data_IF_660248133036
#
_entry.id   IF_660248133036
#
_cell.length_a   1.000
_cell.length_b   1.000
_cell.length_c   1.000
_cell.angle_alpha   90.00
_cell.angle_beta   90.00
_cell.angle_gamma   90.00
#
_symmetry.space_group_name_H-M   'P 1'
#
loop_
_entity.id
_entity.type
_entity.pdbx_description
1 polymer ?
#
# COMPACT_ATOMS: atom_id res chain seq x y z
N UNK A 1 -22.38 13.05 36.82
CA UNK A 1 -21.00 13.09 36.20
C UNK A 1 -20.74 12.03 35.19
N UNK A 2 -20.51 13.05 34.37
CA UNK A 2 -20.18 12.40 33.11
C UNK A 2 -19.22 11.10 32.45
N UNK A 3 -19.89 9.96 32.17
CA UNK A 3 -18.81 8.56 32.42
C UNK A 3 -17.77 8.43 31.60
N UNK A 4 -16.75 8.25 32.40
CA UNK A 4 -15.21 8.32 31.54
C UNK A 4 -15.61 7.78 30.40
N UNK A 5 -14.59 7.96 29.17
CA UNK A 5 -14.75 7.22 28.10
C UNK A 5 -12.86 6.80 27.84
N UNK A 6 -12.76 5.44 27.60
CA UNK A 6 -11.49 5.03 27.73
C UNK A 6 -11.17 5.08 26.20
N UNK A 7 -9.64 5.28 26.44
CA UNK A 7 -9.01 5.27 24.91
C UNK A 7 -7.73 4.35 24.81
N UNK A 8 -8.22 3.48 23.99
CA UNK A 8 -7.25 2.21 23.38
C UNK A 8 -6.20 2.76 22.48
N UNK A 9 -5.05 3.11 22.29
CA UNK A 9 -4.48 2.46 21.01
C UNK A 9 -3.85 1.46 20.43
N UNK A 10 -3.61 1.43 19.23
CA UNK A 10 -3.16 0.41 18.51
C UNK A 10 -1.78 0.01 18.22
N UNK A 11 -0.90 0.76 17.61
CA UNK A 11 0.53 0.49 17.84
C UNK A 11 1.14 1.04 19.42
N UNK A 12 1.75 -0.13 19.50
CA UNK A 12 2.64 -0.05 21.13
C UNK A 12 3.41 1.59 21.29
N UNK A 13 2.55 2.45 21.56
CA UNK A 13 2.87 3.73 21.95
C UNK A 13 4.25 3.33 22.92
N UNK A 14 5.71 3.20 22.55
CA UNK A 14 6.58 3.05 23.62
C UNK A 14 6.76 4.63 24.41
N UNK A 15 5.92 5.96 24.40
CA UNK A 15 6.05 6.62 25.10
C UNK A 15 4.40 6.72 25.49
N UNK A 16 4.72 6.43 27.13
CA UNK A 16 3.33 6.55 27.69
C UNK A 16 3.08 8.56 27.58
N UNK A 17 3.79 9.46 27.58
CA UNK A 17 3.85 10.82 27.95
C UNK A 17 3.21 11.43 26.57
N UNK A 18 3.81 10.79 25.76
CA UNK A 18 2.96 11.54 24.15
C UNK A 18 1.94 10.88 24.11
N UNK A 19 1.49 9.54 24.08
CA UNK A 19 -0.05 9.15 24.16
C UNK A 19 -1.21 10.08 25.18
N UNK A 20 -0.28 10.20 26.47
CA UNK A 20 -1.32 10.79 27.40
C UNK A 20 -1.41 12.05 26.71
N UNK A 21 -0.53 13.14 26.01
CA UNK A 21 -0.73 14.61 25.62
C UNK A 21 -1.89 14.42 24.17
N UNK A 22 -1.28 13.29 23.47
CA UNK A 22 -2.34 13.31 22.48
C UNK A 22 -4.11 12.73 23.18
N UNK A 23 -4.55 12.16 23.65
CA UNK A 23 -5.36 11.74 24.37
C UNK A 23 -6.19 13.42 25.00
N UNK A 24 -5.58 13.90 25.80
CA UNK A 24 -5.44 15.10 26.45
C UNK A 24 -5.91 16.44 25.21
N UNK A 25 -5.09 16.71 24.54
CA UNK A 25 -5.37 17.13 23.25
C UNK A 25 -7.18 16.94 22.20
N UNK A 26 -6.85 15.62 22.29
CA UNK A 26 -8.21 15.11 21.90
C UNK A 26 -9.93 15.32 22.67
N UNK A 27 -9.10 15.01 23.80
CA UNK A 27 -10.45 15.14 24.53
C UNK A 27 -11.06 17.12 24.90
N UNK A 28 -9.86 18.14 24.50
CA UNK A 28 -10.56 19.42 24.65
C UNK A 28 -11.44 19.27 23.15
N UNK A 29 -10.34 18.96 22.22
CA UNK A 29 -11.45 18.91 20.86
C UNK A 29 -12.57 18.39 20.87
N UNK A 30 -12.82 17.08 21.90
CA UNK A 30 -13.92 16.61 21.88
C UNK A 30 -15.32 16.97 22.57
N UNK A 31 -14.87 17.85 24.16
CA UNK A 31 -15.36 18.15 25.09
C UNK A 31 -15.92 16.92 26.03
N UNK A 32 -15.32 16.05 25.64
CA UNK A 32 -15.52 14.65 26.32
C UNK A 32 -14.61 14.58 26.92
N UNK A 33 -14.83 13.75 28.97
CA UNK A 33 -13.68 12.97 30.02
C UNK A 33 -13.17 11.92 28.89
N UNK A 34 -12.26 11.88 28.45
CA UNK A 34 -11.04 10.82 27.92
C UNK A 34 -10.11 10.27 29.07
N UNK A 35 -9.89 8.87 29.25
CA UNK A 35 -8.53 8.42 30.01
C UNK A 35 -8.28 7.60 28.91
N UNK A 36 -6.98 7.83 29.03
CA UNK A 36 -5.55 7.12 28.05
C UNK A 36 -5.73 5.51 28.77
N UNK A 37 -5.67 4.66 28.38
CA UNK A 37 -5.37 3.15 28.21
C UNK A 37 -4.08 2.55 27.82
N UNK A 38 -3.06 2.94 29.18
CA UNK A 38 -1.49 2.49 27.68
C UNK A 38 -1.31 0.84 28.52
N UNK A 39 -0.86 0.48 27.12
CA UNK A 39 -0.63 -1.25 26.91
C UNK A 39 0.88 -0.94 26.26
N UNK A 40 1.50 0.13 25.99
CA UNK A 40 2.35 0.38 24.78
C UNK A 40 4.00 -0.74 25.65
N UNK A 41 4.07 -0.87 26.53
CA UNK A 41 5.13 -1.36 26.94
C UNK A 41 5.21 -3.22 26.95
N UNK A 42 3.75 -3.24 26.70
CA UNK A 42 3.47 -4.59 26.48
C UNK A 42 4.18 -5.08 24.85
N UNK A 43 4.10 -4.24 23.97
CA UNK A 43 4.36 -4.53 22.72
C UNK A 43 5.40 -5.37 22.17
N UNK A 44 5.32 -5.17 21.10
CA UNK A 44 7.21 -5.71 20.69
C UNK A 44 8.09 -4.84 20.58
N UNK A 45 9.23 -5.88 20.82
CA UNK A 45 10.62 -4.95 20.77
C UNK A 45 11.22 -4.60 19.82
N UNK A 46 10.76 -3.22 18.86
CA UNK A 46 11.41 -2.40 17.74
C UNK A 46 13.34 -2.51 17.49
N UNK A 47 13.32 -1.81 19.07
CA UNK A 47 14.79 -1.81 18.68
C UNK A 47 16.12 -2.35 18.14
N UNK A 48 15.69 -3.44 17.81
CA UNK A 48 16.87 -4.48 16.56
C UNK A 48 16.16 -4.37 15.17
N UNK A 49 15.05 -3.59 14.86
CA UNK A 49 14.21 -4.08 13.81
C UNK A 49 15.34 -3.95 12.01
N UNK A 50 15.87 -2.66 12.36
CA UNK A 50 16.68 -2.70 11.46
C UNK A 50 17.99 -3.69 10.97
N UNK A 51 18.56 -4.82 12.23
CA UNK A 51 19.06 -5.76 11.85
C UNK A 51 18.32 -6.75 10.73
N UNK A 52 17.12 -6.83 10.50
CA UNK A 52 16.45 -7.55 9.69
C UNK A 52 16.67 -6.92 8.18
N UNK A 53 16.76 -5.76 8.17
CA UNK A 53 16.86 -4.61 7.18
C UNK A 53 17.88 -5.26 5.89
N UNK A 54 17.65 -5.17 4.82
CA UNK A 54 18.79 -5.74 4.21
C UNK A 54 19.99 -4.25 4.11
N UNK A 55 21.11 -4.89 4.36
CA UNK A 55 22.03 -3.91 4.08
C UNK A 55 22.62 -3.81 2.62
N UNK A 56 23.21 -2.88 2.40
CA UNK A 56 23.20 -2.41 1.14
C UNK A 56 24.96 -3.06 0.81
N UNK A 57 25.06 -3.99 0.32
CA UNK A 57 26.35 -3.99 -0.41
C UNK A 57 26.50 -3.17 -0.88
N UNK A 58 27.86 -1.89 -0.67
CA UNK A 58 28.39 -1.33 -1.98
C UNK A 58 29.47 -2.22 -2.87
N UNK A 59 28.55 -2.43 -3.80
CA UNK A 59 28.51 -3.32 -5.08
C UNK A 59 27.96 -2.55 -6.21
N UNK A 60 28.13 -1.11 -6.30
CA UNK A 60 28.27 -0.74 -7.82
C UNK A 60 28.00 1.23 -7.31
N UNK A 61 28.87 1.64 -7.90
CA UNK A 61 29.54 3.18 -8.10
C UNK A 61 28.30 4.29 -7.17
N UNK A 62 28.63 4.41 -5.90
CA UNK A 62 28.32 5.85 -5.80
C UNK A 62 28.31 6.92 -6.85
N UNK A 63 26.76 7.55 -7.06
CA UNK A 63 26.44 8.47 -7.26
C UNK A 63 25.59 9.13 -6.73
N UNK A 64 25.44 10.74 -6.96
CA UNK A 64 25.33 11.43 -5.59
C UNK A 64 24.04 11.38 -5.28
N UNK A 65 23.74 11.61 -3.99
CA UNK A 65 22.92 12.52 -3.09
C UNK A 65 21.12 11.33 -2.98
N UNK A 66 20.70 11.25 -2.09
CA UNK A 66 19.47 10.96 -2.25
C UNK A 66 17.88 11.92 -2.40
N UNK A 67 17.92 12.29 -3.52
CA UNK A 67 16.64 12.29 -4.04
C UNK A 67 15.30 11.68 -3.77
N UNK A 68 14.65 12.60 -2.57
CA UNK A 68 13.19 12.73 -2.41
C UNK A 68 12.54 11.84 -4.08
N UNK A 69 12.14 10.69 -3.78
CA UNK A 69 10.85 10.26 -4.47
C UNK A 69 10.15 10.71 -3.88
N UNK A 70 9.24 11.55 -5.59
CA UNK A 70 8.09 12.34 -4.55
C UNK A 70 6.81 11.35 -3.99
N UNK A 71 5.81 11.70 -3.19
CA UNK A 71 4.87 11.21 -2.73
C UNK A 71 3.92 10.39 -3.87
N UNK A 72 3.66 11.35 -4.46
CA UNK A 72 2.53 11.24 -5.45
C UNK A 72 3.50 10.19 -6.70
N UNK A 73 4.49 9.77 -6.74
CA UNK A 73 4.69 8.95 -7.69
C UNK A 73 4.44 7.61 -7.41
N UNK A 74 5.07 7.21 -5.97
CA UNK A 74 4.98 5.95 -5.24
C UNK A 74 3.09 5.80 -5.15
N UNK A 75 2.19 7.10 -5.07
CA UNK A 75 0.43 6.80 -5.18
C UNK A 75 0.53 6.10 -7.07
N UNK A 76 1.06 7.09 -7.63
CA UNK A 76 0.73 6.54 -8.91
C UNK A 76 1.30 5.53 -9.06
N UNK A 77 2.09 4.94 -8.90
CA UNK A 77 2.62 3.11 -9.15
C UNK A 77 1.71 2.11 -8.37
N UNK A 78 1.28 2.28 -7.63
CA UNK A 78 0.41 1.76 -6.94
C UNK A 78 -1.07 1.61 -7.71
N UNK A 79 -1.46 2.83 -8.38
CA UNK A 79 -2.64 2.61 -8.76
C UNK A 79 -2.16 2.02 -10.35
N UNK A 80 -0.92 2.40 -10.76
CA UNK A 80 -0.78 1.70 -12.01
C UNK A 80 -0.61 0.25 -12.40
N UNK A 81 -0.54 -0.41 -11.56
CA UNK A 81 -0.68 -1.82 -11.42
C UNK A 81 -1.54 -2.48 -11.60
N UNK A 82 -2.96 -1.62 -12.22
CA UNK A 82 -4.45 -2.45 -12.37
C UNK A 82 -4.19 -2.44 -13.80
N UNK A 83 -3.12 -2.24 -14.69
CA UNK A 83 -3.86 -1.97 -16.21
C UNK A 83 -2.44 -3.08 -16.65
N UNK A 84 -3.17 -3.74 -17.07
CA UNK A 84 -2.85 -5.30 -17.88
C UNK A 84 -2.63 -4.62 -19.43
N UNK A 85 -1.45 -4.47 -20.21
CA UNK A 85 -1.36 -4.06 -21.36
C UNK A 85 -2.15 -5.17 -22.09
N UNK A 86 -3.30 -5.08 -23.27
CA UNK A 86 -3.90 -5.76 -24.23
C UNK A 86 -2.83 -6.33 -25.24
N UNK A 87 -2.25 -7.70 -25.19
CA UNK A 87 -1.75 -8.32 -26.21
C UNK A 87 -2.48 -7.41 -27.53
N UNK A 88 -1.89 -7.02 -28.89
CA UNK A 88 -2.08 -7.30 -30.13
C UNK A 88 -1.61 -6.20 -30.86
N UNK A 89 -1.39 -4.74 -30.30
CA UNK A 89 -0.57 -3.92 -31.70
C UNK A 89 0.74 -3.23 -31.00
N UNK A 90 1.89 -2.89 -31.80
CA UNK A 90 3.14 -2.09 -31.40
C UNK A 90 2.51 -0.34 -30.63
N UNK A 91 2.96 0.06 -29.70
CA UNK A 91 2.69 1.02 -28.79
C UNK A 91 2.86 2.11 -30.12
N UNK A 92 1.31 2.89 -30.52
CA UNK A 92 1.74 3.90 -31.57
C UNK A 92 2.98 4.76 -31.10
N UNK A 93 3.50 5.76 -29.84
CA UNK A 93 4.72 6.52 -29.71
C UNK A 93 5.48 5.56 -30.72
N UNK A 94 5.95 4.29 -30.42
CA UNK A 94 6.75 3.26 -31.03
C UNK A 94 6.88 3.73 -32.47
N UNK A 95 5.76 3.21 -32.92
CA UNK A 95 5.27 3.45 -34.17
C UNK A 95 5.42 4.56 -34.85
N UNK A 96 5.03 5.53 -34.67
CA UNK A 96 5.14 7.04 -34.90
C UNK A 96 6.42 7.37 -34.93
N UNK A 97 7.40 7.51 -33.94
CA UNK A 97 9.21 7.64 -34.04
C UNK A 97 9.34 6.84 -35.05
N UNK A 98 9.52 5.91 -35.07
CA UNK A 98 10.05 4.46 -36.47
C UNK A 98 9.65 4.86 -37.59
N UNK A 99 8.17 5.35 -38.12
CA UNK A 99 7.96 6.27 -39.34
C UNK A 99 8.44 7.02 -39.27
N UNK A 100 8.56 8.30 -38.62
CA UNK A 100 9.01 9.75 -39.26
C UNK A 100 11.20 9.60 -38.94
N UNK A 101 10.99 9.18 -38.42
CA UNK A 101 13.04 8.42 -38.58
C UNK A 101 13.18 8.20 -39.41
N UNK A 102 12.62 7.07 -40.16
CA UNK A 102 12.55 6.76 -41.91
C UNK A 102 12.50 7.30 -42.72
N UNK A 103 11.23 8.09 -42.43
CA UNK A 103 10.49 9.57 -43.56
C UNK A 103 11.78 10.35 -43.91
N UNK A 104 12.24 10.79 -42.72
CA UNK A 104 13.26 12.23 -42.25
C UNK A 104 14.46 11.80 -43.45
N UNK A 105 14.73 10.16 -42.97
CA UNK A 105 15.99 9.51 -43.88
C UNK A 105 16.64 9.28 -44.94
N UNK A 106 14.65 9.19 -45.57
CA UNK A 106 14.59 9.55 -47.02
C UNK A 106 14.52 10.76 -47.84
N UNK A 107 14.04 11.64 -46.74
CA UNK A 107 13.85 12.96 -47.30
C UNK A 107 15.54 14.11 -47.82
N UNK A 108 16.20 13.57 -46.56
CA UNK A 108 17.65 14.03 -46.45
C UNK A 108 18.05 14.52 -47.76
N UNK A 109 17.91 13.82 -49.10
CA UNK A 109 18.53 13.98 -50.02
C UNK A 109 20.03 13.48 -49.99
N UNK A 110 20.26 12.38 -49.02
CA UNK A 110 22.21 12.24 -48.80
C UNK A 110 21.95 10.90 -49.37
N UNK A 111 21.12 10.15 -50.06
CA UNK A 111 20.85 9.06 -50.63
C UNK A 111 20.11 8.31 -51.60
N UNK A 112 20.43 7.59 -53.03
CA UNK A 112 19.94 7.27 -53.93
C UNK A 112 19.47 5.96 -53.29
N UNK A 113 18.08 6.23 -53.02
CA UNK A 113 16.84 5.45 -53.19
C UNK A 113 16.83 4.28 -53.64
N UNK A 114 17.46 3.15 -53.48
CA UNK A 114 17.27 1.36 -54.08
C UNK A 114 16.79 0.67 -52.92
N UNK A 115 17.67 0.76 -51.44
CA UNK A 115 17.98 -0.50 -50.92
C UNK A 115 17.52 -0.15 -49.30
N UNK A 116 16.87 1.12 -49.01
CA UNK A 116 16.21 1.41 -47.64
C UNK A 116 14.80 0.33 -47.15
N UNK A 117 15.34 -0.42 -46.44
CA UNK A 117 13.50 -0.85 -45.83
C UNK A 117 12.39 -0.49 -45.70
N UNK A 118 11.54 -0.54 -46.18
CA UNK A 118 10.23 -0.08 -46.23
C UNK A 118 9.46 -0.38 -44.88
N UNK A 119 8.87 0.93 -44.54
CA UNK A 119 8.22 0.73 -43.00
C UNK A 119 7.25 -0.21 -42.56
N UNK A 120 6.59 -1.02 -43.89
CA UNK A 120 5.68 -2.52 -43.84
C UNK A 120 6.68 -3.77 -43.28
N UNK A 121 7.91 -3.64 -44.09
CA UNK A 121 9.18 -4.86 -43.68
C UNK A 121 9.35 -4.35 -42.10
N UNK A 122 9.92 -3.36 -41.70
CA UNK A 122 9.85 -2.71 -40.07
C UNK A 122 9.62 -3.17 -39.19
N UNK A 123 8.12 -2.50 -39.58
CA UNK A 123 6.84 -3.26 -38.94
C UNK A 123 6.56 -4.67 -38.75
N UNK A 124 6.45 -4.94 -39.47
CA UNK A 124 6.26 -6.50 -39.64
C UNK A 124 7.36 -7.41 -38.45
N UNK A 125 8.45 -6.77 -39.09
CA UNK A 125 9.73 -7.49 -38.10
C UNK A 125 9.62 -7.44 -36.32
N UNK A 126 9.10 -5.89 -36.28
CA UNK A 126 9.06 -5.24 -34.86
C UNK A 126 7.65 -6.14 -34.28
N UNK A 127 6.33 -6.25 -35.04
CA UNK A 127 5.31 -6.59 -34.40
C UNK A 127 5.58 -8.38 -33.91
N UNK A 128 6.83 -8.87 -34.92
CA UNK A 128 6.61 -10.13 -34.52
C UNK A 128 8.18 -10.74 -33.52
N UNK A 129 8.76 -9.32 -32.86
CA UNK A 129 10.15 -9.68 -32.11
C UNK A 129 9.78 -8.50 -30.95
N UNK A 130 8.67 -7.87 -30.83
CA UNK A 130 8.20 -6.98 -29.74
C UNK A 130 7.31 -7.74 -28.34
N UNK A 131 6.83 -9.50 -28.47
CA UNK A 131 6.63 -10.00 -27.81
C UNK A 131 7.61 -10.23 -26.98
N UNK A 132 8.45 -10.72 -27.51
CA UNK A 132 9.97 -11.20 -26.97
C UNK A 132 10.54 -10.48 -26.20
N UNK A 133 10.16 -9.06 -25.63
CA UNK A 133 10.74 -8.15 -25.00
C UNK A 133 10.29 -8.21 -23.64
N UNK A 134 11.24 -8.36 -22.77
CA UNK A 134 10.52 -8.32 -20.76
C UNK A 134 10.46 -6.83 -20.60
N UNK A 135 11.04 -6.04 -20.73
CA UNK A 135 10.75 -4.49 -20.16
C UNK A 135 10.09 -3.53 -21.00
N UNK A 136 10.21 -3.76 -22.50
CA UNK A 136 9.64 -2.81 -23.05
C UNK A 136 7.92 -3.17 -23.54
N UNK A 137 8.14 -4.34 -23.41
CA UNK A 137 6.54 -4.76 -23.60
C UNK A 137 5.54 -3.98 -22.54
N UNK A 138 6.43 -3.75 -21.08
CA UNK A 138 5.55 -3.50 -20.19
C UNK A 138 5.87 -2.02 -19.53
N UNK A 139 6.07 -1.05 -20.81
CA UNK A 139 6.54 0.08 -20.90
C UNK A 139 4.88 1.17 -21.37
N UNK A 140 4.76 1.88 -20.56
CA UNK A 140 3.78 3.22 -20.83
C UNK A 140 4.42 4.35 -20.98
N UNK A 141 5.97 4.52 -20.78
CA UNK A 141 6.22 5.99 -20.77
C UNK A 141 6.44 6.21 -22.49
N UNK A 142 5.16 6.73 -23.28
CA UNK A 142 5.48 7.32 -24.03
C UNK A 142 6.77 8.29 -25.14
N UNK A 143 7.76 8.76 -24.02
CA UNK A 143 8.72 9.13 -24.50
C UNK A 143 10.08 8.03 -24.88
N UNK A 144 10.12 7.19 -23.73
CA UNK A 144 10.82 5.68 -23.74
C UNK A 144 10.84 5.07 -24.78
N UNK A 145 9.19 5.06 -25.22
CA UNK A 145 8.40 4.48 -26.57
C UNK A 145 9.10 4.58 -27.46
N UNK A 146 9.24 6.47 -27.79
CA UNK A 146 9.60 7.17 -28.84
C UNK A 146 11.26 7.33 -29.05
N UNK A 147 12.04 7.03 -28.08
CA UNK A 147 13.24 7.18 -28.55
C UNK A 147 13.86 5.56 -28.65
N UNK A 148 13.41 4.60 -28.10
CA UNK A 148 13.18 3.12 -28.37
C UNK A 148 12.81 3.18 -30.08
N UNK A 149 12.20 3.87 -30.84
CA UNK A 149 11.71 3.85 -32.14
C UNK A 149 12.73 4.71 -32.50
N UNK A 150 12.85 5.81 -32.45
CA UNK A 150 14.00 6.22 -33.07
C UNK A 150 15.58 5.98 -33.22
N UNK A 151 15.86 4.62 -32.42
CA UNK A 151 16.92 3.94 -32.13
C UNK A 151 16.95 3.45 -32.84
N UNK A 152 15.78 1.94 -33.41
CA UNK A 152 15.55 1.57 -33.97
C UNK A 152 15.29 2.07 -35.97
N UNK A 153 15.14 2.80 -35.70
CA UNK A 153 14.78 3.57 -37.55
C UNK A 153 16.29 3.91 -37.27
N UNK A 154 17.39 4.60 -36.74
CA UNK A 154 18.18 4.55 -36.69
C UNK A 154 19.23 3.39 -37.09
N UNK A 155 19.25 2.33 -36.57
CA UNK A 155 20.07 1.11 -36.81
C UNK A 155 19.62 0.33 -37.85
N UNK A 156 18.56 0.72 -38.24
CA UNK A 156 18.28 0.09 -39.77
C UNK A 156 18.80 1.73 -41.06
N UNK A 157 18.91 2.18 -40.64
CA UNK A 157 19.04 3.68 -41.49
C UNK A 157 20.72 3.21 -41.79
N UNK A 158 21.81 2.74 -40.35
CA UNK A 158 23.03 3.10 -40.71
C UNK A 158 23.55 1.90 -41.05
N UNK A 159 22.85 0.29 -41.37
CA UNK A 159 23.60 -0.77 -41.94
C UNK A 159 23.73 -0.70 -43.55
N UNK A 160 23.61 0.89 -44.36
CA UNK A 160 23.92 1.12 -45.59
C UNK A 160 25.28 1.50 -45.92
N UNK A 161 26.22 2.39 -44.86
CA UNK A 161 27.73 2.42 -44.96
C UNK A 161 27.94 1.48 -44.97
N UNK A 162 28.58 1.00 -46.49
CA UNK A 162 29.76 -0.30 -46.95
C UNK A 162 30.97 -0.65 -46.56
N UNK A 163 31.03 -1.02 -45.28
CA UNK A 163 32.26 -1.93 -45.08
C UNK A 163 32.72 -3.32 -46.00
N UNK A 164 33.21 -2.86 -47.36
CA UNK A 164 33.30 -3.40 -48.04
C UNK A 164 33.98 -5.13 -47.44
N UNK A 165 33.86 -5.02 -46.00
CA UNK A 165 34.44 -6.26 -46.10
C UNK A 165 33.42 -7.32 -45.13
N UNK A 166 32.14 -7.37 -45.47
CA UNK A 166 31.42 -8.26 -44.90
C UNK A 166 30.28 -8.99 -46.21
N UNK A 167 30.37 -8.60 -47.16
CA UNK A 167 29.42 -9.20 -48.64
C UNK A 167 29.75 -10.55 -49.14
N UNK A 168 30.37 -11.22 -48.39
CA UNK A 168 31.19 -12.51 -49.01
C UNK A 168 30.85 -13.73 -48.42
N UNK A 169 29.83 -13.79 -47.45
CA UNK A 169 30.20 -15.01 -46.41
C UNK A 169 28.42 -15.93 -46.13
N UNK A 170 27.44 -15.34 -46.17
CA UNK A 170 26.05 -15.66 -46.15
C UNK A 170 25.20 -15.29 -46.82
N UNK A 171 24.67 -16.04 -47.92
CA UNK A 171 23.50 -16.09 -48.27
C UNK A 171 22.38 -15.98 -47.77
N UNK A 172 22.18 -15.27 -46.37
CA UNK A 172 20.66 -14.39 -46.45
C UNK A 172 19.95 -13.98 -46.59
N UNK A 173 18.70 -14.16 -46.76
CA UNK A 173 17.63 -13.34 -47.58
C UNK A 173 17.92 -11.80 -46.93
N UNK A 174 17.45 -10.81 -47.74
CA UNK A 174 17.20 -9.64 -46.95
C UNK A 174 16.51 -8.87 -46.13
N UNK A 175 15.18 -9.91 -45.89
CA UNK A 175 14.76 -9.53 -44.63
C UNK A 175 14.96 -10.76 -43.46
N UNK A 176 15.55 -11.73 -43.41
CA UNK A 176 16.52 -12.17 -42.26
C UNK A 176 17.83 -11.43 -41.72
N UNK A 177 18.28 -10.53 -42.64
CA UNK A 177 19.20 -9.62 -42.23
C UNK A 177 18.96 -8.30 -41.10
N UNK A 178 17.60 -8.14 -41.68
CA UNK A 178 16.93 -7.15 -40.96
C UNK A 178 16.01 -7.61 -39.80
N UNK A 179 15.47 -8.43 -39.84
CA UNK A 179 14.83 -9.11 -38.79
C UNK A 179 16.30 -9.67 -37.75
N UNK A 180 17.18 -9.71 -37.77
CA UNK A 180 18.18 -10.26 -37.09
C UNK A 180 18.71 -9.00 -36.27
N UNK A 181 18.62 -7.74 -36.86
CA UNK A 181 19.11 -6.64 -36.36
C UNK A 181 18.08 -5.96 -35.57
N UNK A 182 17.41 -6.12 -35.87
CA UNK A 182 16.26 -5.66 -35.13
C UNK A 182 15.64 -6.25 -33.75
N UNK A 183 15.68 -7.89 -33.78
CA UNK A 183 15.68 -8.33 -32.56
C UNK A 183 17.19 -8.41 -31.72
N UNK A 184 18.25 -8.02 -32.48
CA UNK A 184 19.25 -7.40 -31.45
C UNK A 184 19.27 -5.93 -30.88
N UNK A 185 18.79 -5.48 -31.49
CA UNK A 185 18.53 -3.82 -30.60
C UNK A 185 17.50 -4.00 -30.21
N UNK A 186 16.21 -4.44 -30.20
CA UNK A 186 15.08 -4.56 -29.19
C UNK A 186 16.34 -5.08 -28.16
N UNK A 187 16.60 -6.16 -28.26
CA UNK A 187 17.23 -7.09 -26.80
C UNK A 187 18.43 -5.78 -25.58
N UNK A 188 19.22 -5.29 -26.85
CA UNK A 188 19.94 -4.13 -26.21
C UNK A 188 19.25 -2.76 -25.28
N UNK A 189 18.18 -2.56 -26.04
CA UNK A 189 17.20 -1.85 -25.26
C UNK A 189 16.57 -2.14 -24.19
N UNK A 190 16.08 -3.35 -24.67
CA UNK A 190 15.48 -3.97 -23.22
C UNK A 190 16.10 -4.13 -22.30
N UNK A 191 17.63 -4.86 -22.37
CA UNK A 191 18.49 -4.93 -21.08
C UNK A 191 18.70 -3.48 -20.61
N UNK A 192 18.64 -2.06 -21.17
CA UNK A 192 19.16 -0.99 -20.87
C UNK A 192 17.64 -0.59 -20.16
N UNK A 193 16.28 -0.86 -20.57
CA UNK A 193 14.90 -0.62 -19.68
C UNK A 193 15.00 -1.62 -18.73
N UNK A 194 15.40 -2.64 -19.04
CA UNK A 194 15.13 -3.46 -17.62
C UNK A 194 16.33 -3.35 -16.42
N UNK A 195 17.38 -2.45 -16.60
CA UNK A 195 18.48 -1.40 -15.63
C UNK A 195 18.35 -0.82 -15.28
N UNK A 196 17.36 0.51 -15.76
CA UNK A 196 16.62 1.54 -14.98
C UNK A 196 15.09 1.24 -14.84
N UNK A 197 14.63 0.21 -14.78
CA UNK A 197 13.13 -0.48 -14.03
C UNK A 197 13.55 -0.35 -12.74
N UNK A 198 14.59 -1.91 -12.89
CA UNK A 198 15.67 -1.76 -11.71
C UNK A 198 16.09 -1.16 -10.75
N UNK A 199 16.99 0.16 -11.20
CA UNK A 199 17.30 0.55 -10.60
C UNK A 199 16.59 1.70 -9.82
N UNK A 200 15.18 1.92 -10.49
CA UNK A 200 13.97 2.47 -9.84
C UNK A 200 12.99 2.00 -8.87
N UNK A 201 12.89 0.74 -9.13
CA UNK A 201 12.48 -0.10 -8.35
C UNK A 201 12.97 -0.38 -6.77
N UNK A 202 14.24 -0.83 -7.05
CA UNK A 202 15.48 -0.67 -6.05
C UNK A 202 15.33 0.94 -5.34
N UNK A 203 15.15 1.76 -5.60
CA UNK A 203 14.88 3.25 -5.10
C UNK A 203 13.43 2.98 -4.86
N UNK A 204 12.51 3.01 -5.22
CA UNK A 204 11.26 2.80 -4.31
C UNK A 204 10.99 1.42 -3.28
N UNK A 205 11.59 0.67 -3.54
CA UNK A 205 11.70 -0.84 -2.13
C UNK A 205 12.41 -0.16 -1.10
N UNK A 206 13.72 0.41 -1.68
CA UNK A 206 14.16 1.27 -0.10
C UNK A 206 13.63 2.03 0.30
N UNK A 207 12.72 3.08 -0.05
CA UNK A 207 11.98 4.08 0.30
C UNK A 207 10.83 3.73 1.11
N UNK A 208 9.93 2.80 0.23
CA UNK A 208 8.87 1.86 1.13
C UNK A 208 9.87 1.40 2.41
N UNK A 209 10.79 0.44 2.00
CA UNK A 209 11.40 -0.34 3.83
C UNK A 209 11.67 0.86 4.23
N UNK A 210 12.61 2.05 4.12
CA UNK A 210 12.97 2.92 5.22
C UNK A 210 11.53 4.24 5.85
N UNK A 211 10.46 4.59 5.05
CA UNK A 211 10.01 5.36 5.42
C UNK A 211 8.69 4.57 5.91
N UNK A 212 8.29 3.71 5.28
CA UNK A 212 6.78 3.02 5.57
C UNK A 212 7.23 1.71 6.72
N UNK A 213 8.53 1.13 6.13
CA UNK A 213 8.46 -0.15 6.89
C UNK A 213 8.72 -0.47 8.66
N UNK A 214 9.38 0.90 9.11
CA UNK A 214 9.08 1.35 10.74
C UNK A 214 7.92 1.08 11.22
N UNK A 215 7.16 1.88 10.31
CA UNK A 215 5.63 1.84 10.85
C UNK A 215 5.25 0.48 10.78
N UNK A 216 4.90 0.00 9.74
CA UNK A 216 4.43 -1.26 9.39
C UNK A 216 4.95 -2.75 9.95
N UNK A 217 5.75 -2.50 10.11
CA UNK A 217 7.06 -3.65 10.89
C UNK A 217 7.07 -3.38 12.68
N UNK A 218 6.40 -2.43 12.69
CA UNK A 218 5.85 -2.27 13.99
C UNK A 218 4.72 -2.81 14.78
N UNK A 219 3.68 -2.29 14.08
CA UNK A 219 2.05 -2.66 13.69
C UNK A 219 2.45 -3.93 13.57
N UNK A 220 3.12 -4.69 12.19
CA UNK A 220 2.99 -6.71 12.29
C UNK A 220 3.40 -7.59 13.83
N UNK A 221 4.71 -6.55 14.38
CA UNK A 221 5.35 -7.15 15.42
C UNK A 221 4.26 -6.90 16.44
N UNK A 222 3.68 -5.91 17.18
CA UNK A 222 2.89 -5.24 18.58
C UNK A 222 1.26 -6.85 18.20
N UNK A 223 1.08 -7.18 16.81
CA UNK A 223 -0.06 -8.04 16.25
C UNK A 223 0.44 -9.55 16.88
N UNK A 224 2.10 -9.77 16.42
CA UNK A 224 2.12 -10.86 17.09
C UNK A 224 2.70 -10.99 18.32
N UNK A 225 2.88 -10.08 19.28
CA UNK A 225 2.56 -10.08 20.19
C UNK A 225 1.41 -10.32 20.99
N UNK A 226 0.40 -9.48 20.61
CA UNK A 226 -1.20 -9.46 20.90
C UNK A 226 -1.62 -10.98 20.56
N UNK A 227 -1.01 -11.64 19.52
CA UNK A 227 -1.75 -13.15 19.62
C UNK A 227 -1.12 -13.92 20.53
N UNK A 228 -0.05 -13.80 20.84
CA UNK A 228 0.08 -14.41 21.92
C UNK A 228 0.44 -14.11 23.27
N UNK A 229 0.14 -12.97 23.20
CA UNK A 229 0.78 -12.47 24.84
C UNK A 229 -1.35 -11.70 25.15
N UNK A 230 -2.40 -11.69 24.62
CA UNK A 230 -3.49 -11.49 24.97
C UNK A 230 -4.37 -11.26 26.18
N UNK A 231 -4.02 -12.22 26.73
CA UNK A 231 -4.57 -12.38 28.39
C UNK A 231 -3.69 -11.47 28.75
N UNK A 232 -2.53 -10.87 28.98
CA UNK A 232 -1.19 -9.60 29.68
C UNK A 232 -1.20 -8.83 29.32
N UNK A 233 -2.19 -8.50 27.86
CA UNK A 233 -2.76 -6.81 27.44
C UNK A 233 -4.29 -7.23 28.16
N UNK A 234 -4.90 -8.00 27.67
CA UNK A 234 -6.61 -7.64 28.38
C UNK A 234 -6.30 -7.22 29.83
N UNK A 235 -5.63 -7.99 30.68
CA UNK A 235 -5.36 -7.46 32.19
C UNK A 235 -4.64 -6.37 32.60
N UNK A 236 -3.90 -6.02 31.76
CA UNK A 236 -3.38 -4.67 32.04
C UNK A 236 -4.72 -3.44 31.48
N UNK A 237 -5.53 -3.69 30.23
CA UNK A 237 -6.32 -2.78 30.36
C UNK A 237 -7.38 -2.75 31.31
N UNK A 238 -7.53 -4.03 31.48
CA UNK A 238 -8.57 -4.31 32.79
C UNK A 238 -8.43 -3.29 34.22
N UNK A 239 -7.02 -3.53 34.64
CA UNK A 239 -6.56 -2.70 35.62
C UNK A 239 -6.61 -1.43 35.32
N UNK A 240 -6.22 -1.04 34.88
CA UNK A 240 -6.25 0.87 34.02
C UNK A 240 -8.05 1.56 34.46
N UNK A 241 -8.69 0.55 33.83
CA UNK A 241 -10.31 0.57 34.18
C UNK A 241 -10.19 0.82 35.37
N UNK A 242 -10.13 -0.27 36.12
CA UNK A 242 -10.14 -0.27 37.63
C UNK A 242 -9.74 0.56 38.27
N UNK A 243 -8.44 1.06 38.23
CA UNK A 243 -8.07 2.64 38.55
C UNK A 243 -8.63 3.59 38.71
N UNK A 244 -9.80 3.48 37.68
CA UNK A 244 -10.83 4.69 37.59
C UNK A 244 -11.81 4.27 38.95
N UNK A 245 -12.49 2.66 38.37
CA UNK A 245 -13.49 2.01 38.99
C UNK A 245 -13.50 0.90 39.03
N UNK A 246 -13.34 0.22 39.76
CA UNK A 246 -13.22 -1.48 40.08
C UNK A 246 -14.38 -2.12 39.21
N UNK A 247 -15.69 -0.92 39.51
CA UNK A 247 -16.88 -2.01 39.02
C UNK A 247 -17.21 -1.53 37.28
N UNK A 248 -16.56 -1.05 36.69
CA UNK A 248 -16.42 -0.31 35.44
C UNK A 248 -16.58 -1.62 34.42
N UNK A 249 -16.74 -2.02 33.65
CA UNK A 249 -16.90 -3.30 32.89
C UNK A 249 -17.09 -4.48 32.75
N UNK A 250 -17.55 -4.88 34.19
CA UNK A 250 -17.35 -5.89 34.98
C UNK A 250 -19.24 -6.71 34.88
N UNK A 251 -19.87 -5.72 34.28
CA UNK A 251 -21.51 -6.20 34.91
C UNK A 251 -22.18 -5.70 33.48
N UNK A 252 -23.20 -5.81 32.96
CA UNK A 252 -23.89 -5.05 32.51
C UNK A 252 -25.00 -3.78 32.64
N UNK A 253 -25.07 -3.97 34.12
CA UNK A 253 -25.36 -2.34 34.59
C UNK A 253 -24.25 -1.59 35.41
N UNK A 254 -22.85 -1.69 34.74
CA UNK A 254 -21.50 -0.85 34.89
C UNK A 254 -21.18 -1.00 33.52
N UNK A 255 -21.42 -0.78 32.31
CA UNK A 255 -20.55 -0.52 31.27
C UNK A 255 -19.33 0.59 31.07
N UNK A 256 -18.88 0.11 30.35
CA UNK A 256 -17.34 0.99 29.73
C UNK A 256 -18.21 2.02 28.48
N UNK A 257 -17.54 3.22 28.20
CA UNK A 257 -17.38 3.59 26.87
C UNK A 257 -16.20 3.61 26.18
N UNK A 258 -15.69 2.66 24.60
CA UNK A 258 -14.41 3.18 24.41
C UNK A 258 -14.45 3.34 22.80
N UNK A 259 -12.70 4.45 23.10
CA UNK A 259 -12.94 4.83 21.84
C UNK A 259 -11.76 3.95 21.26
N UNK A 260 -11.12 3.30 20.38
CA UNK A 260 -9.97 2.65 19.89
C UNK A 260 -9.72 2.60 18.50
N UNK A 261 -8.25 3.06 18.36
CA UNK A 261 -7.65 3.26 17.15
C UNK A 261 -6.65 1.46 16.93
N UNK A 262 -7.07 1.64 15.43
CA UNK A 262 -5.43 0.11 14.74
C UNK A 262 -6.43 -0.78 15.82
N UNK A 263 -4.56 -1.52 16.10
CA UNK A 263 -5.34 -2.59 16.33
C UNK A 263 -6.16 -2.73 18.09
N UNK A 264 -5.79 -1.54 18.72
CA UNK A 264 -6.85 -1.08 19.78
C UNK A 264 -8.13 -1.24 19.82
N UNK A 265 -8.73 -1.32 18.60
CA UNK A 265 -9.88 -1.67 18.23
C UNK A 265 -10.45 -3.40 18.14
N UNK A 266 -9.41 -4.10 17.66
CA UNK A 266 -9.19 -5.22 17.65
C UNK A 266 -9.07 -5.81 18.83
N UNK A 267 -8.35 -5.00 20.28
CA UNK A 267 -8.18 -5.43 21.66
C UNK A 267 -9.80 -5.69 22.10
N UNK A 268 -10.20 -4.15 21.95
CA UNK A 268 -11.39 -3.72 22.55
C UNK A 268 -12.74 -4.58 22.21
N UNK A 269 -12.75 -5.47 20.64
CA UNK A 269 -13.51 -6.31 20.32
C UNK A 269 -13.21 -7.59 20.78
N UNK A 270 -12.31 -7.61 20.96
CA UNK A 270 -11.75 -9.27 21.69
C UNK A 270 -12.19 -9.20 23.05
N UNK A 271 -11.58 -8.13 24.13
CA UNK A 271 -12.41 -8.17 25.61
C UNK A 271 -13.85 -7.49 25.57
N UNK A 272 -14.34 -7.26 24.91
CA UNK A 272 -16.11 -7.08 24.39
C UNK A 272 -16.59 -8.60 24.46
N UNK A 273 -15.67 -9.30 23.52
CA UNK A 273 -16.83 -10.53 23.07
C UNK A 273 -16.30 -11.97 23.90
N UNK A 274 -15.10 -11.73 24.72
CA UNK A 274 -14.60 -12.59 25.30
C UNK A 274 -15.72 -13.89 26.41
N UNK A 275 -15.25 -14.37 27.36
CA UNK A 275 -15.97 -15.53 28.00
C UNK A 275 -16.43 -14.43 29.40
N UNK A 276 -15.68 -13.88 29.15
CA UNK A 276 -14.95 -12.69 30.35
C UNK A 276 -15.63 -11.43 29.51
N UNK A 277 -16.86 -10.83 29.43
CA UNK A 277 -16.29 -9.80 28.77
C UNK A 277 -16.36 -8.27 29.33
N UNK A 278 -15.42 -6.88 28.56
CA UNK A 278 -15.62 -6.33 28.68
C UNK A 278 -16.86 -5.32 28.71
N UNK A 279 -18.00 -5.43 29.27
CA UNK A 279 -19.39 -5.26 29.19
C UNK A 279 -19.24 -3.47 28.54
N UNK A 280 -19.18 -3.34 27.47
CA UNK A 280 -19.11 -1.93 26.73
C UNK A 280 -20.62 -1.65 25.88
N UNK A 281 -20.98 -0.26 26.60
CA UNK A 281 -22.19 0.64 26.25
C UNK A 281 -21.77 1.09 24.58
N UNK A 282 -21.16 1.68 24.68
CA UNK A 282 -20.38 2.25 23.25
C UNK A 282 -18.71 2.26 22.75
N UNK A 283 -18.85 1.39 21.63
CA UNK A 283 -17.64 1.54 20.66
C UNK A 283 -17.30 2.36 19.67
N UNK A 284 -16.36 3.33 19.85
CA UNK A 284 -15.86 4.25 18.68
C UNK A 284 -14.87 3.06 17.98
N UNK A 285 -14.42 2.79 16.85
CA UNK A 285 -13.06 2.45 16.24
C UNK A 285 -12.84 3.47 15.41
N UNK A 286 -11.56 3.78 14.98
CA UNK A 286 -11.00 4.41 13.57
C UNK A 286 -9.66 3.58 13.39
N UNK A 287 -9.67 3.54 12.06
CA UNK A 287 -8.34 3.00 11.13
C UNK A 287 -8.30 1.67 11.72
N UNK A 288 -9.86 0.74 11.98
CA UNK A 288 -9.11 -0.45 12.43
C UNK A 288 -9.20 -1.73 11.79
N UNK A 289 -8.87 -3.04 12.40
CA UNK A 289 -9.07 -4.35 11.74
C UNK A 289 -9.70 -5.57 12.41
N UNK A 290 -10.89 -5.17 13.07
CA UNK A 290 -11.19 -6.69 13.78
C UNK A 290 -11.98 -7.34 12.58
N UNK A 291 -12.90 -6.62 11.85
CA UNK A 291 -13.50 -7.51 10.79
C UNK A 291 -12.57 -8.42 9.73
N UNK A 292 -11.46 -7.68 9.27
CA UNK A 292 -10.56 -8.58 8.71
C UNK A 292 -10.10 -9.51 9.51
N UNK A 293 -9.63 -9.15 10.42
CA UNK A 293 -8.55 -10.43 11.63
C UNK A 293 -9.78 -11.16 11.65
N UNK A 294 -11.11 -11.36 11.94
CA UNK A 294 -12.66 -12.05 12.38
C UNK A 294 -12.56 -12.86 10.78
N UNK A 295 -12.39 -12.39 9.54
CA UNK A 295 -12.47 -13.05 8.43
C UNK A 295 -11.48 -13.99 8.19
N UNK A 296 -10.50 -13.67 8.55
CA UNK A 296 -8.97 -14.46 8.79
C UNK A 296 -9.14 -15.31 9.70
N UNK A 297 -9.37 -15.28 10.57
CA UNK A 297 -8.97 -16.20 11.83
C UNK A 297 -10.23 -15.80 12.56
N UNK A 298 -11.27 -16.71 13.16
CA UNK A 298 -12.24 -16.71 13.82
C UNK A 298 -11.56 -16.52 15.66
N UNK A 299 -11.98 -15.00 15.79
CA UNK A 299 -11.34 -14.80 17.19
C UNK A 299 -11.56 -14.86 18.86
N UNK A 300 -12.44 -16.04 18.42
CA UNK A 300 -12.83 -16.61 19.68
C UNK A 300 -13.29 -16.03 20.38
N UNK A 301 -13.96 -16.50 21.69
CA UNK A 301 -14.73 -15.79 22.41
C UNK A 301 -15.94 -16.85 22.41
N UNK A 302 -17.00 -15.54 22.46
CA UNK A 302 -18.80 -16.02 22.34
C UNK A 302 -18.66 -15.43 20.36
N UNK A 303 -17.91 -15.01 19.74
CA UNK A 303 -17.80 -15.06 18.34
C UNK A 303 -18.15 -16.26 17.91
N UNK A 304 -18.89 -17.00 16.87
CA UNK A 304 -19.14 -17.62 16.01
C UNK A 304 -18.00 -17.41 14.20
N UNK A 305 -17.57 -18.66 14.32
CA UNK A 305 -16.85 -18.77 12.81
C UNK A 305 -17.70 -17.60 11.52
N UNK A 306 -17.40 -16.82 10.97
CA UNK A 306 -17.98 -16.42 9.99
C UNK A 306 -17.97 -17.33 8.84
N UNK A 307 -19.56 -17.11 8.43
CA UNK A 307 -20.27 -18.43 7.27
C UNK A 307 -20.82 -17.12 6.07
N UNK A 308 -20.54 -17.56 4.88
CA UNK A 308 -20.22 -16.44 3.85
C UNK A 308 -22.30 -16.32 3.45
N UNK A 309 -22.86 -16.77 4.70
CA UNK A 309 -24.83 -16.75 4.39
C UNK A 309 -24.97 -15.54 5.36
N UNK A 310 -24.47 -15.17 6.26
CA UNK A 310 -25.21 -14.02 7.27
C UNK A 310 -23.73 -13.54 8.08
N UNK A 311 -24.49 -12.25 8.90
CA UNK A 311 -23.69 -11.21 9.62
C UNK A 311 -23.15 -12.40 10.98
N UNK A 312 -22.02 -11.91 12.05
CA UNK A 312 -21.87 -12.75 13.14
C UNK A 312 -22.19 -12.09 14.07
N UNK A 313 -23.80 -12.24 14.80
CA UNK A 313 -24.35 -11.54 16.16
C UNK A 313 -23.16 -11.74 16.82
N UNK A 314 -23.33 -10.31 17.60
CA UNK A 314 -22.11 -10.02 18.70
C UNK A 314 -22.94 -9.91 20.20
N UNK A 315 -22.41 -10.63 21.11
CA UNK A 315 -22.78 -10.87 22.48
C UNK A 315 -23.71 -9.23 22.46
N UNK A 316 -24.26 -9.42 23.48
CA UNK A 316 -24.66 -7.89 24.36
C UNK A 316 -24.30 -7.04 25.24
N UNK A 317 -22.60 -7.90 25.55
CA UNK A 317 -22.05 -6.83 26.56
C UNK A 317 -21.27 -5.87 25.19
N UNK A 318 -20.97 -5.90 23.88
CA UNK A 318 -21.01 -4.69 22.93
C UNK A 318 -22.43 -3.60 22.58
N UNK A 319 -22.49 -2.98 23.33
CA UNK A 319 -24.37 -2.38 23.05
C UNK A 319 -24.25 -1.57 21.50
N UNK A 320 -23.10 -0.91 21.55
CA UNK A 320 -23.25 0.08 19.90
C UNK A 320 -21.63 -0.34 19.70
N UNK A 321 -21.55 0.20 18.02
CA UNK A 321 -20.42 0.57 17.05
C UNK A 321 -20.52 1.15 16.06
N UNK A 322 -19.57 2.17 16.23
CA UNK A 322 -19.41 3.86 15.20
C UNK A 322 -18.13 3.09 14.80
N UNK A 323 -17.49 2.69 13.64
CA UNK A 323 -16.96 2.49 12.75
C UNK A 323 -16.35 3.49 11.79
N UNK A 324 -14.98 4.38 12.07
CA UNK A 324 -14.59 5.66 11.20
C UNK A 324 -13.55 4.48 10.07
N UNK A 325 -13.62 5.27 9.39
CA UNK A 325 -12.31 4.43 8.25
C UNK A 325 -12.30 5.74 7.01
N UNK A 326 -10.62 6.10 6.35
CA UNK A 326 -10.34 6.14 5.09
C UNK A 326 -10.32 5.77 4.38
N UNK A 327 -10.99 6.19 2.87
CA UNK A 327 -10.47 5.37 1.69
C UNK A 327 -9.05 5.16 0.87
N UNK A 328 -8.07 5.91 1.83
CA UNK A 328 -6.52 5.42 1.46
C UNK A 328 -5.55 5.11 2.95
N UNK A 329 -6.79 4.53 3.59
CA UNK A 329 -6.00 3.98 4.90
C UNK A 329 -6.68 2.38 4.80
N UNK A 330 -5.60 1.76 4.33
CA UNK A 330 -5.16 0.59 3.90
C UNK A 330 -5.19 -0.72 4.75
N UNK A 331 -5.57 -0.13 5.93
CA UNK A 331 -5.70 -0.65 7.75
C UNK A 331 -6.90 -0.56 7.75
N UNK A 332 -7.80 0.44 7.25
CA UNK A 332 -9.24 0.36 8.01
C UNK A 332 -10.33 -0.56 7.44
N UNK A 333 -11.13 -1.24 8.04
CA UNK A 333 -12.04 -2.13 7.50
C UNK A 333 -13.20 -1.72 7.94
N UNK A 334 -14.08 -1.90 7.62
CA UNK A 334 -15.59 -1.36 7.36
C UNK A 334 -16.09 -2.85 8.35
N UNK A 335 -16.68 -2.33 9.11
CA UNK A 335 -17.57 -3.53 10.40
C UNK A 335 -18.93 -4.02 10.01
N UNK A 336 -19.66 -3.13 9.66
CA UNK A 336 -21.29 -3.51 9.40
C UNK A 336 -21.38 -4.82 8.47
N UNK A 337 -20.33 -5.16 7.47
CA UNK A 337 -20.61 -5.97 6.72
C UNK A 337 -20.66 -7.27 7.20
N UNK A 338 -19.86 -7.23 8.30
CA UNK A 338 -19.28 -8.92 9.13
C UNK A 338 -19.99 -9.03 10.45
N UNK A 339 -20.29 -7.89 11.08
CA UNK A 339 -21.01 -8.04 12.45
C UNK A 339 -22.45 -7.50 12.29
N UNK A 340 -23.24 -7.82 13.40
CA UNK A 340 -24.28 -7.61 13.80
C UNK A 340 -24.53 -7.60 15.30
N UNK A 341 -24.85 -6.64 16.04
CA UNK A 341 -25.21 -6.22 17.18
C UNK A 341 -26.17 -7.22 17.66
N UNK A 342 -26.29 -6.92 19.29
CA UNK A 342 -27.57 -8.00 19.88
C UNK A 342 -28.94 -7.87 19.29
N UNK A 343 -29.30 -6.72 19.02
CA UNK A 343 -30.39 -6.33 18.89
C UNK A 343 -30.85 -6.15 17.36
N UNK A 344 -29.81 -7.02 16.60
CA UNK A 344 -30.30 -6.97 15.09
C UNK A 344 -29.62 -5.76 14.29
N UNK A 345 -29.34 -4.65 14.92
CA UNK A 345 -28.66 -3.59 14.32
C UNK A 345 -27.47 -3.65 13.90
N UNK A 346 -26.94 -3.19 12.84
CA UNK A 346 -25.60 -3.15 12.10
C UNK A 346 -24.58 -2.33 12.79
N UNK A 347 -23.18 -2.29 13.27
CA UNK A 347 -22.21 -1.44 13.13
C UNK A 347 -22.86 -0.17 12.11
N UNK A 348 -22.40 0.99 12.83
CA UNK A 348 -22.18 2.42 12.03
C UNK A 348 -21.30 2.78 11.42
N UNK A 349 -20.65 2.61 9.83
CA UNK A 349 -19.54 2.60 9.45
C UNK A 349 -19.74 4.26 8.67
N UNK A 350 -18.45 5.14 9.13
CA UNK A 350 -18.77 5.98 8.71
C UNK A 350 -17.40 6.78 7.88
N UNK A 351 -17.53 6.88 6.65
CA UNK A 351 -15.95 7.47 6.12
C UNK A 351 -15.69 8.76 6.50
N UNK A 352 -14.43 9.04 6.53
CA UNK A 352 -14.04 10.26 6.89
C UNK A 352 -12.90 11.21 5.63
N UNK A 353 -13.15 12.05 5.20
CA UNK A 353 -12.41 12.57 4.40
C UNK A 353 -10.99 12.75 4.82
N UNK A 354 -10.01 12.39 3.59
CA UNK A 354 -8.74 12.62 3.24
C UNK A 354 -8.15 13.58 3.30
N UNK A 355 -7.27 14.22 4.24
CA UNK A 355 -6.72 15.40 3.58
C UNK A 355 -5.16 15.31 3.30
N UNK A 356 -5.17 15.93 2.12
CA UNK A 356 -3.39 16.17 1.35
C UNK A 356 -2.46 15.96 1.98
N UNK A 357 -2.58 16.77 3.65
CA UNK A 357 -1.22 17.08 3.96
C UNK A 357 -1.20 16.06 5.33
N UNK A 358 -1.96 14.69 5.12
CA UNK A 358 -1.80 13.38 5.74
C UNK A 358 -0.42 12.48 5.21
N UNK A 359 -0.49 13.01 3.49
CA UNK A 359 0.65 12.41 3.05
C UNK A 359 1.33 10.64 3.34
N UNK A 360 1.75 10.01 3.37
CA UNK A 360 1.81 8.31 3.27
C UNK A 360 1.28 8.24 4.77
N UNK A 361 0.54 8.97 5.96
CA UNK A 361 0.88 8.52 7.03
C UNK A 361 -0.87 8.44 7.24
N UNK A 362 -1.16 8.22 6.54
CA UNK A 362 -2.66 7.98 6.69
C UNK A 362 -3.87 7.48 7.95
N UNK A 363 -3.14 6.70 8.20
CA UNK A 363 -3.42 5.75 9.47
C UNK A 363 -3.69 6.63 11.30
N UNK A 364 -2.55 7.29 10.90
CA UNK A 364 -2.18 7.77 12.56
C UNK A 364 -2.93 9.71 12.38
N UNK A 365 -3.40 10.01 10.91
CA UNK A 365 -3.51 11.30 10.67
C UNK A 365 -4.86 11.12 11.33
N UNK A 366 -5.96 10.80 11.85
CA UNK A 366 -7.43 10.64 12.37
C UNK A 366 -6.98 11.43 13.63
N UNK A 367 -5.82 11.46 14.59
CA UNK A 367 -6.34 11.93 15.74
C UNK A 367 -6.02 13.58 15.69
N UNK A 368 -5.48 13.96 14.69
CA UNK A 368 -5.88 15.32 14.19
C UNK A 368 -7.04 15.77 13.45
N UNK A 369 -7.98 14.80 13.42
CA UNK A 369 -8.98 15.33 12.40
C UNK A 369 -10.17 15.43 13.14
N UNK A 370 -10.85 17.10 13.26
CA UNK A 370 -12.54 17.57 13.85
C UNK A 370 -13.09 16.65 13.96
N UNK A 371 -13.34 15.57 12.53
CA UNK A 371 -14.07 14.86 12.31
C UNK A 371 -14.05 13.94 13.32
N UNK A 372 -12.76 13.49 13.69
CA UNK A 372 -12.89 12.44 15.17
C UNK A 372 -13.63 12.86 16.10
N UNK A 373 -12.94 14.21 16.80
CA UNK A 373 -13.79 14.64 17.92
C UNK A 373 -15.29 14.78 18.08
N UNK A 374 -15.82 15.32 16.59
CA UNK A 374 -17.45 15.44 16.47
C UNK A 374 -17.70 13.70 16.95
N UNK A 375 -17.43 12.77 15.90
CA UNK A 375 -17.84 11.62 16.14
C UNK A 375 -17.69 10.78 17.75
N UNK A 376 -16.70 11.07 18.35
CA UNK A 376 -16.59 11.06 19.99
C UNK A 376 -17.56 11.67 20.24
N UNK A 377 -17.89 13.01 19.98
CA UNK A 377 -19.34 13.49 20.89
C UNK A 377 -20.59 13.15 20.82
N UNK A 378 -20.78 12.59 19.42
CA UNK A 378 -22.26 12.05 18.86
C UNK A 378 -21.91 10.60 19.34
N UNK A 379 -21.07 9.50 19.74
CA UNK A 379 -21.21 8.44 19.31
C UNK A 379 -20.81 8.01 21.23
N UNK A 380 -20.15 8.66 22.14
CA UNK A 380 -20.31 8.65 23.48
C UNK A 380 -21.62 9.26 23.75
#
# INVERSE_FOLDING_TARGET
MDHPVFVIHGVGNRDPHAFTATVAALQVAADTTLVPVYWGDLGADDRFVDLALPSRSSGLRDTPEAGDVPSDLLVATLLAETAQPVPGDLPAPLQDAVRHTLDASRNSGLRDGRDSPDWDQVRAALADEWPATRWLSLADDPALLSETGKAIAHAVTDLQEPDDSWAGLRGEAPTEGLRALIRRRLADLDRVAGAAMQAVAGRMNHTVRSRIGPGATRFLGDVLVYQRHREQIHARIREQIAAVDPELGRRPDRPVRVVAHSLGGVIAVDMATAQEPLWTSSLLTFGSQPSYFHLCDPRGGQLSPYTERRPVTLPSSLGRWTNLWQPFDILAFAAARVFRLADGTSPIDLPLPHTATAGLWTHSAYWNLPELASAIRDAM
#
